data_IF_285293271360
#
_entry.id   IF_285293271360
#
_cell.length_a   1.000
_cell.length_b   1.000
_cell.length_c   1.000
_cell.angle_alpha   90.00
_cell.angle_beta   90.00
_cell.angle_gamma   90.00
#
_symmetry.space_group_name_H-M   'P 1'
#
loop_
_entity.id
_entity.type
_entity.pdbx_description
1 polymer ?
#
# COMPACT_ATOMS: atom_id res chain seq x y z
N UNK A 1 14.04 18.45 -0.82
CA UNK A 1 13.79 19.96 -2.02
C UNK A 1 13.02 19.52 -3.30
N UNK A 2 13.21 18.28 -3.66
CA UNK A 2 12.20 17.55 -4.35
C UNK A 2 10.96 17.63 -3.93
N UNK A 3 10.96 16.22 -2.93
CA UNK A 3 9.40 15.77 -2.51
C UNK A 3 8.29 16.94 -2.11
N UNK A 4 9.16 18.00 -1.10
CA UNK A 4 8.40 19.42 -0.66
C UNK A 4 7.57 19.69 -1.97
N UNK A 5 8.59 20.40 -3.14
CA UNK A 5 7.97 20.81 -4.13
C UNK A 5 6.77 20.49 -4.64
N UNK A 6 7.04 18.91 -4.92
CA UNK A 6 5.57 17.93 -5.54
C UNK A 6 4.59 17.78 -4.29
N UNK A 7 4.61 17.87 -2.87
CA UNK A 7 3.69 18.10 -1.87
C UNK A 7 3.42 19.48 -1.84
N UNK A 8 3.58 20.24 -2.38
CA UNK A 8 2.67 21.18 -1.88
C UNK A 8 2.61 21.66 -3.92
N UNK A 9 2.78 21.06 -4.80
CA UNK A 9 1.88 20.99 -5.96
C UNK A 9 0.53 20.24 -6.16
N UNK A 10 0.61 19.17 -5.59
CA UNK A 10 -0.60 18.04 -5.49
C UNK A 10 -1.73 18.64 -4.26
N UNK A 11 -0.64 19.10 -3.26
CA UNK A 11 -1.97 20.03 -2.19
C UNK A 11 -2.80 21.39 -2.76
N UNK A 12 -2.34 21.88 -3.74
CA UNK A 12 -3.15 23.03 -4.63
C UNK A 12 -4.53 22.61 -4.96
N UNK A 13 -4.59 21.33 -4.96
CA UNK A 13 -5.21 20.16 -5.95
C UNK A 13 -6.54 19.27 -4.62
N UNK A 14 -5.85 19.86 -3.85
CA UNK A 14 -6.65 18.82 -2.18
C UNK A 14 -6.37 17.54 -2.61
N UNK A 15 -5.17 17.50 -3.45
CA UNK A 15 -4.47 15.69 -2.98
C UNK A 15 -3.22 15.68 -1.98
N UNK A 16 -3.38 15.02 -1.34
CA UNK A 16 -2.24 14.66 -0.30
C UNK A 16 -0.94 13.49 -1.22
N UNK A 17 -0.07 13.42 -0.32
CA UNK A 17 1.22 12.44 -0.68
C UNK A 17 1.52 11.30 0.36
N UNK A 18 1.48 10.30 -0.07
CA UNK A 18 2.09 9.27 1.00
C UNK A 18 3.87 9.29 0.50
N UNK A 19 4.42 9.72 1.88
CA UNK A 19 5.95 9.48 1.41
C UNK A 19 6.77 8.31 1.46
N UNK A 20 6.98 7.33 0.49
CA UNK A 20 7.72 6.50 0.53
C UNK A 20 9.08 6.18 -0.03
N UNK A 21 10.02 6.04 1.24
CA UNK A 21 11.58 5.93 1.32
C UNK A 21 11.92 4.37 0.69
N UNK A 22 11.95 4.13 -0.78
CA UNK A 22 11.81 3.27 -1.69
C UNK A 22 13.55 2.68 -1.75
N UNK A 23 13.73 2.03 -0.53
CA UNK A 23 14.70 0.77 0.03
C UNK A 23 14.16 -0.28 0.45
N UNK A 24 14.48 -1.76 -0.75
CA UNK A 24 14.19 -2.46 -0.14
C UNK A 24 15.62 -3.59 -0.41
N UNK A 25 14.91 -4.76 0.29
CA UNK A 25 16.16 -5.67 0.53
C UNK A 25 17.42 -5.53 0.77
N UNK A 26 17.80 -5.43 2.22
CA UNK A 26 18.52 -4.46 3.05
C UNK A 26 19.11 -5.78 4.15
N UNK A 27 20.31 -5.99 4.31
CA UNK A 27 20.69 -7.26 4.91
C UNK A 27 21.48 -6.65 6.17
N UNK A 28 22.14 -5.99 6.28
CA UNK A 28 22.90 -5.31 7.22
C UNK A 28 22.17 -4.40 8.06
N UNK A 29 23.00 -4.38 9.54
CA UNK A 29 22.85 -3.29 10.84
C UNK A 29 22.66 -1.99 10.23
N UNK A 30 23.56 -1.84 9.73
CA UNK A 30 24.04 -0.41 9.11
C UNK A 30 22.72 0.36 8.21
N UNK A 31 22.34 -0.41 7.78
CA UNK A 31 21.30 -0.07 6.03
C UNK A 31 19.98 0.32 7.39
N UNK A 32 19.45 -1.23 7.88
CA UNK A 32 18.41 -1.01 8.98
C UNK A 32 18.52 0.40 10.06
N UNK A 33 19.58 0.92 10.37
CA UNK A 33 19.77 2.13 11.40
C UNK A 33 19.14 3.34 9.87
N UNK A 34 19.77 3.16 8.82
CA UNK A 34 19.70 4.29 7.72
C UNK A 34 17.93 4.25 7.64
N UNK A 35 17.42 3.07 7.35
CA UNK A 35 16.04 3.01 7.70
C UNK A 35 15.18 3.62 8.59
N UNK A 36 15.91 2.96 9.67
CA UNK A 36 14.68 3.27 11.27
C UNK A 36 14.89 4.94 11.20
N UNK A 37 16.16 5.38 10.95
CA UNK A 37 16.47 7.39 10.63
C UNK A 37 15.69 8.23 10.15
N UNK A 38 15.30 7.49 8.81
CA UNK A 38 14.41 8.55 7.56
C UNK A 38 13.35 8.15 7.74
N UNK A 39 12.30 6.51 8.50
CA UNK A 39 11.16 6.18 8.85
C UNK A 39 10.91 7.53 10.26
N UNK A 40 11.59 7.65 11.19
CA UNK A 40 11.47 8.43 12.04
C UNK A 40 11.06 9.89 11.72
N UNK A 41 12.08 10.37 10.87
CA UNK A 41 11.93 11.69 10.15
C UNK A 41 10.88 11.75 9.22
N UNK A 42 10.30 10.80 8.59
CA UNK A 42 9.05 11.01 8.13
C UNK A 42 8.04 10.99 9.19
N UNK A 43 8.00 10.22 9.95
CA UNK A 43 6.50 10.54 10.91
C UNK A 43 6.88 11.51 12.03
N UNK A 44 7.71 12.21 12.19
CA UNK A 44 7.97 13.48 12.49
C UNK A 44 7.12 15.06 11.16
N UNK A 45 7.64 14.55 10.25
CA UNK A 45 7.71 15.66 9.04
C UNK A 45 5.89 15.08 8.77
N UNK A 46 5.21 14.11 8.47
CA UNK A 46 3.63 13.70 8.34
C UNK A 46 3.06 14.34 9.75
N UNK A 47 3.40 14.30 10.79
CA UNK A 47 2.88 14.85 11.74
C UNK A 47 2.91 16.24 12.06
N UNK A 48 3.73 17.03 11.42
CA UNK A 48 3.82 18.21 11.28
C UNK A 48 2.95 18.53 9.68
N UNK A 49 2.63 17.89 8.83
CA UNK A 49 2.28 18.09 7.89
C UNK A 49 0.40 17.17 7.08
N UNK A 50 -0.41 17.74 7.24
CA UNK A 50 -1.51 17.05 7.28
C UNK A 50 -1.81 16.75 5.34
N UNK A 51 -0.64 17.44 4.85
CA UNK A 51 -1.08 16.73 3.33
C UNK A 51 0.05 15.33 3.16
N UNK A 52 0.23 14.95 4.32
CA UNK A 52 1.49 13.60 4.29
C UNK A 52 0.14 12.65 4.98
N UNK A 53 -0.56 12.40 4.86
CA UNK A 53 -1.41 11.18 5.63
C UNK A 53 -0.61 9.90 5.99
N UNK A 54 0.24 9.24 5.67
CA UNK A 54 0.76 8.00 5.96
C UNK A 54 2.43 7.95 5.54
N UNK A 55 2.91 7.48 6.27
CA UNK A 55 4.08 7.08 6.12
C UNK A 55 4.34 5.69 5.58
N UNK A 56 5.28 5.08 4.89
CA UNK A 56 5.69 3.95 3.74
C UNK A 56 6.58 3.37 5.06
N UNK A 57 6.51 1.45 5.30
CA UNK A 57 7.64 0.49 5.91
C UNK A 57 7.45 -0.49 5.00
N UNK A 58 8.63 -0.82 4.37
CA UNK A 58 8.99 -2.18 3.49
C UNK A 58 9.73 -3.18 4.88
N UNK A 59 9.32 -4.40 5.13
CA UNK A 59 9.61 -5.08 6.28
C UNK A 59 11.19 -5.38 5.98
N UNK A 60 11.70 -6.08 5.00
CA UNK A 60 12.87 -5.98 4.08
C UNK A 60 13.65 -5.14 4.32
N UNK A 61 13.36 -3.72 4.41
CA UNK A 61 14.23 -2.53 4.69
C UNK A 61 14.92 -2.67 6.44
N UNK A 62 14.46 -3.57 7.41
CA UNK A 62 14.83 -3.58 8.02
C UNK A 62 14.77 -5.09 8.79
N UNK A 63 14.12 -6.14 8.22
CA UNK A 63 14.33 -7.72 8.07
C UNK A 63 15.13 -8.41 7.30
N UNK A 64 16.27 -9.05 7.70
CA UNK A 64 16.83 -9.78 6.73
C UNK A 64 15.80 -10.72 6.36
N UNK A 65 15.71 -10.69 4.68
CA UNK A 65 14.92 -11.40 3.87
C UNK A 65 15.00 -12.91 3.82
N UNK A 66 16.04 -13.62 4.11
CA UNK A 66 16.86 -14.97 4.66
C UNK A 66 15.71 -15.95 5.95
N UNK A 67 15.92 -14.71 6.83
CA UNK A 67 15.13 -14.85 8.11
C UNK A 67 13.56 -15.12 8.54
N UNK A 68 13.08 -14.08 7.19
CA UNK A 68 11.66 -13.71 7.06
C UNK A 68 10.95 -15.18 6.51
N UNK A 69 11.99 -15.51 5.28
CA UNK A 69 11.72 -16.58 4.59
C UNK A 69 12.14 -17.99 5.29
N UNK A 70 12.97 -18.58 5.77
CA UNK A 70 13.17 -19.28 7.02
C UNK A 70 11.50 -19.32 7.74
N UNK A 71 11.80 -18.07 8.50
CA UNK A 71 10.51 -18.12 9.37
C UNK A 71 9.02 -18.48 8.84
N UNK A 72 8.87 -18.16 7.23
CA UNK A 72 8.00 -18.45 6.65
C UNK A 72 7.53 -19.72 6.28
N UNK A 73 8.38 -20.30 5.86
CA UNK A 73 8.61 -22.03 5.76
C UNK A 73 9.18 -22.98 7.30
N UNK A 74 8.83 -21.89 8.66
CA UNK A 74 8.82 -22.72 9.80
C UNK A 74 10.26 -23.47 10.34
N UNK A 75 11.09 -22.76 9.48
CA UNK A 75 12.41 -23.50 9.89
C UNK A 75 12.64 -22.54 11.42
N UNK A 76 13.35 -23.20 12.40
CA UNK A 76 13.93 -22.62 13.37
C UNK A 76 14.90 -21.81 12.72
N UNK A 77 15.46 -21.13 13.75
CA UNK A 77 16.22 -19.99 13.52
C UNK A 77 17.63 -20.55 14.54
N UNK A 78 18.84 -20.38 14.59
CA UNK A 78 19.95 -20.51 15.62
C UNK A 78 19.74 -18.90 16.27
N UNK A 79 20.97 -19.81 17.25
CA UNK A 79 20.78 -18.42 18.55
C UNK A 79 21.10 -17.09 17.76
N UNK A 80 22.20 -16.65 17.02
CA UNK A 80 22.68 -15.28 16.10
C UNK A 80 21.37 -15.34 15.10
N UNK A 81 21.06 -15.75 14.40
CA UNK A 81 19.95 -15.17 14.08
C UNK A 81 18.70 -15.18 14.23
N UNK A 82 18.04 -15.74 16.17
CA UNK A 82 17.38 -15.41 16.49
C UNK A 82 17.58 -13.77 16.90
N UNK A 83 18.74 -13.58 17.43
CA UNK A 83 19.09 -12.24 17.79
C UNK A 83 18.72 -11.35 16.84
N UNK A 84 19.65 -10.95 15.45
CA UNK A 84 19.35 -10.42 14.45
C UNK A 84 17.88 -10.71 14.21
N UNK A 85 17.22 -11.16 14.17
CA UNK A 85 15.83 -11.27 14.13
C UNK A 85 14.88 -10.36 15.65
N UNK A 86 15.38 -10.62 16.49
CA UNK A 86 14.76 -9.63 17.80
C UNK A 86 15.33 -8.52 17.37
N UNK A 87 16.69 -7.83 17.16
CA UNK A 87 17.18 -6.54 16.60
C UNK A 87 15.87 -6.02 15.12
N UNK A 88 15.35 -6.87 14.48
CA UNK A 88 14.35 -6.18 13.58
C UNK A 88 13.44 -5.84 13.96
N UNK A 89 13.28 -6.94 15.32
CA UNK A 89 11.56 -6.38 16.29
C UNK A 89 12.17 -5.23 16.97
N UNK A 90 13.04 -4.94 17.60
CA UNK A 90 12.92 -4.08 18.41
C UNK A 90 13.23 -2.65 17.34
N UNK A 91 13.55 -2.75 16.40
CA UNK A 91 13.42 -1.74 15.31
C UNK A 91 12.09 -0.97 15.37
N UNK A 92 11.43 -2.14 14.54
CA UNK A 92 9.95 -1.60 14.27
C UNK A 92 8.87 -1.39 15.39
N UNK A 93 9.28 -1.92 16.65
CA UNK A 93 8.89 -1.41 17.97
C UNK A 93 9.20 -0.04 18.17
N UNK A 94 10.40 0.48 17.94
CA UNK A 94 10.47 2.12 18.26
C UNK A 94 9.54 2.97 16.98
N UNK A 95 9.69 2.26 15.67
CA UNK A 95 8.96 3.09 14.80
C UNK A 95 7.54 3.14 15.39
N UNK A 96 7.08 1.57 15.30
CA UNK A 96 5.54 1.65 15.56
C UNK A 96 5.06 2.60 16.98
N UNK A 97 5.78 2.91 18.24
CA UNK A 97 5.85 3.74 19.40
C UNK A 97 5.85 5.26 18.79
N UNK A 98 6.81 5.79 18.36
CA UNK A 98 6.40 7.20 17.37
C UNK A 98 5.45 7.04 16.24
N UNK A 99 5.24 6.17 15.85
CA UNK A 99 4.12 6.22 14.98
C UNK A 99 2.87 6.61 16.08
N UNK A 100 2.62 6.14 17.23
CA UNK A 100 1.32 5.93 17.86
C UNK A 100 1.52 7.20 18.75
N UNK A 101 2.65 7.69 19.19
CA UNK A 101 2.65 8.99 19.95
C UNK A 101 2.20 10.52 19.32
N UNK A 102 2.89 10.14 17.72
CA UNK A 102 2.41 10.95 17.02
C UNK A 102 1.36 11.03 16.26
N UNK A 103 0.47 9.66 16.23
CA UNK A 103 -0.91 9.76 15.89
C UNK A 103 -0.81 9.39 14.51
N UNK A 104 0.67 9.12 13.55
CA UNK A 104 0.96 8.97 12.40
C UNK A 104 1.07 7.41 11.91
N UNK A 105 -0.11 7.07 10.89
CA UNK A 105 -0.45 5.94 10.13
C UNK A 105 0.43 5.54 9.26
N UNK A 106 1.35 4.04 9.89
CA UNK A 106 2.14 3.22 8.89
C UNK A 106 1.53 2.66 8.17
N UNK A 107 2.15 2.56 6.61
CA UNK A 107 1.83 1.43 5.78
C UNK A 107 2.95 0.56 5.54
N UNK A 108 2.36 -0.81 5.70
CA UNK A 108 3.43 -1.37 6.10
C UNK A 108 3.74 -2.40 4.05
N UNK A 109 4.06 -1.92 3.65
CA UNK A 109 4.20 -3.14 2.16
C UNK A 109 3.88 -4.29 2.38
N UNK A 110 3.12 -4.91 1.57
CA UNK A 110 3.19 -6.37 1.04
C UNK A 110 4.50 -6.01 -0.20
N UNK A 111 5.48 -7.66 0.30
CA UNK A 111 6.28 -8.05 -0.62
C UNK A 111 5.86 -9.48 -1.15
N UNK A 112 7.25 -10.15 -1.40
CA UNK A 112 6.96 -11.37 -1.90
C UNK A 112 6.57 -12.84 -1.29
N UNK A 113 5.47 -13.02 -2.17
CA UNK A 113 4.90 -14.30 -1.15
C UNK A 113 5.56 -15.50 -0.69
N UNK A 114 7.03 -15.82 -1.02
CA UNK A 114 7.36 -16.48 -0.20
C UNK A 114 8.32 -16.21 1.42
N UNK A 115 8.06 -14.94 1.77
CA UNK A 115 7.96 -14.40 2.68
C UNK A 115 6.97 -13.58 3.50
N UNK A 116 5.91 -13.44 2.74
CA UNK A 116 4.82 -12.35 3.21
C UNK A 116 3.95 -13.06 4.56
N UNK A 117 3.96 -14.16 4.02
CA UNK A 117 3.27 -15.13 5.36
C UNK A 117 3.85 -14.70 7.08
N UNK A 118 5.19 -14.46 7.34
CA UNK A 118 5.79 -14.25 7.80
C UNK A 118 5.69 -12.57 8.27
N UNK A 119 5.47 -11.74 7.46
CA UNK A 119 5.08 -10.55 7.27
C UNK A 119 4.07 -10.18 8.22
N UNK A 120 3.28 -10.93 7.51
CA UNK A 120 1.59 -10.84 7.85
C UNK A 120 1.61 -10.80 9.27
N UNK A 121 2.07 -12.17 10.02
CA UNK A 121 2.43 -13.00 11.59
C UNK A 121 2.47 -11.55 12.19
N UNK A 122 3.67 -11.04 11.76
CA UNK A 122 4.67 -10.09 12.72
C UNK A 122 3.47 -8.60 12.73
N UNK A 123 2.89 -8.15 11.18
CA UNK A 123 1.81 -7.65 11.68
C UNK A 123 0.60 -7.71 12.66
N UNK A 124 0.07 -8.58 12.35
CA UNK A 124 -0.61 -9.12 12.66
C UNK A 124 -0.63 -8.96 14.75
N UNK A 125 0.33 -9.29 14.89
CA UNK A 125 1.10 -8.93 16.38
C UNK A 125 1.08 -7.62 16.89
N UNK A 126 1.65 -6.61 15.74
CA UNK A 126 2.41 -5.15 15.57
C UNK A 126 0.08 -4.68 16.33
N UNK A 127 -0.56 -5.09 15.29
CA UNK A 127 -1.85 -4.92 15.50
C UNK A 127 -2.74 -4.93 16.77
N UNK A 128 -2.40 -5.68 17.20
CA UNK A 128 -3.26 -6.13 18.60
C UNK A 128 -1.59 -5.18 19.41
N UNK A 129 -0.90 -4.98 19.52
CA UNK A 129 -0.04 -4.02 20.55
C UNK A 129 -0.49 -2.47 20.34
N UNK A 130 -0.59 -2.23 18.92
CA UNK A 130 -0.66 -0.94 18.67
C UNK A 130 -1.36 0.04 17.95
N UNK A 131 -2.95 -0.91 17.76
CA UNK A 131 -3.57 -0.40 17.23
C UNK A 131 -4.98 -0.12 18.65
N UNK A 132 -5.69 0.23 18.29
CA UNK A 132 -6.70 1.10 19.08
C UNK A 132 -8.18 1.22 18.49
N UNK A 133 -8.87 2.51 18.80
CA UNK A 133 -9.71 3.02 17.65
C UNK A 133 -9.26 3.79 16.78
N UNK A 134 -8.27 4.33 17.29
CA UNK A 134 -7.11 4.58 16.43
C UNK A 134 -6.36 4.09 15.26
N UNK A 135 -6.70 3.56 14.20
CA UNK A 135 -5.86 3.14 12.93
C UNK A 135 -4.40 3.63 12.66
N UNK A 136 -3.47 2.96 13.40
CA UNK A 136 -2.21 3.49 13.60
C UNK A 136 -1.62 2.29 12.08
N UNK A 137 -1.47 1.37 12.55
CA UNK A 137 -0.92 0.51 11.20
C UNK A 137 -2.37 -0.05 9.84
N UNK A 138 -1.58 0.35 9.11
CA UNK A 138 -2.05 -0.27 7.73
C UNK A 138 -1.23 -1.13 7.35
N UNK A 139 -2.50 -2.44 6.73
CA UNK A 139 -1.44 -3.77 6.18
C UNK A 139 -1.82 -3.64 4.76
N UNK A 140 -0.55 -4.10 3.77
CA UNK A 140 -1.02 -4.23 2.38
C UNK A 140 -1.62 -5.72 2.21
N UNK A 141 -2.57 -5.86 1.31
CA UNK A 141 -2.83 -7.03 1.09
C UNK A 141 -3.11 -7.17 -0.65
N UNK A 142 -2.51 -7.54 -1.16
CA UNK A 142 -2.58 -8.17 -2.41
C UNK A 142 -3.22 -9.09 -2.88
N UNK A 143 -4.81 -8.32 -3.63
CA UNK A 143 -5.49 -9.43 -4.43
C UNK A 143 -5.32 -10.29 -5.24
N UNK A 144 -4.30 -9.84 -6.23
CA UNK A 144 -3.77 -10.92 -7.13
C UNK A 144 -3.57 -12.66 -6.66
N UNK A 145 -3.63 -12.35 -5.28
CA UNK A 145 -3.64 -13.80 -4.47
C UNK A 145 -4.70 -14.44 -4.04
N UNK A 146 -4.62 -15.69 -4.35
CA UNK A 146 -6.10 -16.27 -3.95
C UNK A 146 -6.69 -16.54 -2.50
N UNK A 147 -5.72 -16.36 -1.50
CA UNK A 147 -5.79 -16.19 -0.15
C UNK A 147 -6.72 -15.19 0.84
N UNK A 148 -6.80 -14.12 -0.26
CA UNK A 148 -6.40 -12.81 0.62
C UNK A 148 -8.00 -12.44 0.56
N UNK A 149 -9.09 -13.04 0.48
CA UNK A 149 -10.44 -12.23 0.41
C UNK A 149 -10.50 -13.16 2.37
N UNK A 150 -10.07 -14.24 2.43
CA UNK A 150 -10.13 -15.13 3.36
C UNK A 150 -9.34 -14.54 4.54
N UNK A 151 -8.20 -13.99 3.96
CA UNK A 151 -7.28 -13.32 5.31
C UNK A 151 -7.67 -12.40 5.61
N UNK A 152 -8.37 -11.22 4.68
CA UNK A 152 -9.50 -10.42 5.24
C UNK A 152 -11.12 -10.66 5.92
N UNK A 153 -11.67 -11.67 5.93
CA UNK A 153 -12.56 -12.34 6.85
C UNK A 153 -11.86 -12.36 8.24
N UNK A 154 -10.31 -12.83 8.13
CA UNK A 154 -9.91 -13.70 9.08
C UNK A 154 -9.42 -12.27 10.35
N UNK A 155 -9.19 -11.34 9.50
CA UNK A 155 -8.53 -10.17 10.43
C UNK A 155 -9.97 -9.32 10.73
N UNK A 156 -11.06 -9.75 10.20
CA UNK A 156 -12.30 -8.81 10.96
C UNK A 156 -12.82 -9.43 12.15
N UNK A 157 -12.50 -10.85 12.05
CA UNK A 157 -12.85 -11.82 13.38
C UNK A 157 -11.58 -11.24 14.50
N UNK A 158 -10.65 -10.69 14.60
CA UNK A 158 -9.60 -10.46 15.01
C UNK A 158 -9.89 -9.02 15.64
N UNK A 159 -10.39 -7.89 15.09
CA UNK A 159 -10.54 -6.85 14.97
C UNK A 159 -11.72 -6.75 15.40
N UNK A 160 -13.12 -7.66 15.81
CA UNK A 160 -14.26 -8.54 16.66
C UNK A 160 -13.91 -8.57 17.71
N UNK A 161 -13.38 -9.36 17.93
CA UNK A 161 -13.02 -10.14 19.00
C UNK A 161 -11.93 -9.47 19.93
N UNK A 162 -11.16 -8.50 19.72
CA UNK A 162 -10.08 -7.77 20.35
C UNK A 162 -10.76 -6.22 20.48
N UNK A 163 -11.77 -5.61 20.00
CA UNK A 163 -12.25 -3.86 19.52
C UNK A 163 -11.60 -3.56 19.34
N UNK A 164 -10.80 -3.81 18.25
CA UNK A 164 -9.37 -2.89 17.34
C UNK A 164 -10.20 -2.75 16.28
N UNK A 165 -9.56 -1.43 15.31
CA UNK A 165 -9.44 -0.86 13.98
C UNK A 165 -8.28 -1.61 13.53
N UNK A 166 -8.53 -1.57 12.11
CA UNK A 166 -7.10 -2.12 11.44
C UNK A 166 -7.42 -1.66 10.13
N UNK A 167 -6.06 -0.96 9.64
CA UNK A 167 -5.98 -0.26 8.25
C UNK A 167 -5.71 -1.13 7.59
N UNK A 168 -6.07 -1.14 5.89
CA UNK A 168 -5.83 -2.04 4.83
C UNK A 168 -5.77 -1.06 3.96
N UNK A 169 -4.19 -1.38 3.00
CA UNK A 169 -4.34 -1.00 1.66
C UNK A 169 -4.18 -1.99 0.66
N UNK A 170 -5.31 -1.88 0.59
CA UNK A 170 -5.96 -2.65 -0.78
C UNK A 170 -4.91 -2.67 -2.28
N UNK A 171 -4.09 -3.20 -2.83
CA UNK A 171 -3.78 -3.51 -3.85
C UNK A 171 -4.37 -4.86 -4.65
N UNK A 172 -3.95 -4.39 -6.20
CA UNK A 172 -3.71 -5.80 -6.81
C UNK A 172 -2.42 -6.94 -6.43
N UNK A 173 -1.39 -5.94 -6.69
CA UNK A 173 -0.08 -7.19 -6.68
C UNK A 173 0.98 -6.19 -7.74
N UNK A 174 1.95 -5.89 -7.02
CA UNK A 174 2.86 -5.72 -7.68
C UNK A 174 4.56 -6.43 -8.20
N UNK A 175 3.80 -7.78 -7.82
CA UNK A 175 5.13 -8.88 -7.98
C UNK A 175 5.01 -10.32 -9.22
N UNK A 176 3.48 -10.31 -9.74
CA UNK A 176 3.12 -10.38 -10.70
C UNK A 176 4.11 -11.81 -11.74
N UNK A 177 4.73 -11.47 -12.43
CA UNK A 177 5.85 -11.91 -13.39
C UNK A 177 7.05 -12.63 -12.14
N UNK A 178 7.79 -12.14 -11.36
CA UNK A 178 8.49 -12.87 -10.39
C UNK A 178 8.05 -13.97 -9.53
N UNK A 179 6.73 -13.96 -9.50
CA UNK A 179 5.60 -14.93 -8.60
C UNK A 179 5.24 -15.84 -9.36
N UNK A 180 5.20 -16.06 -11.01
CA UNK A 180 4.87 -17.18 -12.02
C UNK A 180 6.24 -17.88 -12.06
N UNK A 181 7.43 -17.10 -12.13
CA UNK A 181 8.75 -17.51 -12.48
C UNK A 181 9.64 -18.19 -11.61
N UNK A 182 8.68 -17.78 -10.43
CA UNK A 182 9.28 -18.81 -9.17
C UNK A 182 8.62 -19.70 -9.17
N UNK A 183 7.03 -19.79 -9.04
CA UNK A 183 6.35 -20.97 -9.31
C UNK A 183 6.51 -22.36 -10.65
N UNK A 184 6.84 -21.99 -11.36
CA UNK A 184 7.55 -22.29 -12.59
C UNK A 184 9.02 -23.38 -12.53
N UNK A 185 9.71 -22.17 -11.60
CA UNK A 185 10.94 -22.58 -11.98
C UNK A 185 11.45 -23.77 -10.46
N UNK A 186 10.22 -23.86 -9.72
CA UNK A 186 10.17 -24.70 -8.54
C UNK A 186 9.40 -25.49 -8.06
N UNK A 187 8.59 -25.48 -9.87
CA UNK A 187 7.16 -26.58 -9.79
C UNK A 187 6.25 -26.66 -8.86
N UNK A 188 5.79 -25.35 -8.53
CA UNK A 188 4.44 -25.32 -7.26
C UNK A 188 4.03 -24.74 -7.80
N UNK A 189 2.35 -24.99 -7.42
CA UNK A 189 1.06 -23.83 -7.81
C UNK A 189 1.29 -22.51 -7.63
N UNK A 190 1.66 -21.72 -8.36
CA UNK A 190 1.28 -20.30 -8.17
C UNK A 190 0.49 -19.82 -7.51
N UNK A 191 1.19 -18.86 -6.47
CA UNK A 191 0.01 -18.16 -5.35
C UNK A 191 -0.92 -17.08 -5.71
N UNK A 192 -0.87 -17.03 -6.91
CA UNK A 192 -1.59 -15.76 -7.78
C UNK A 192 -2.97 -16.78 -8.52
N UNK A 193 -3.85 -15.22 -8.91
CA UNK A 193 -5.15 -16.10 -9.38
C UNK A 193 -4.27 -15.96 -10.96
N UNK A 194 -4.85 -17.35 -11.83
CA UNK A 194 -4.80 -17.57 -12.96
C UNK A 194 -4.95 -16.55 -14.33
N UNK A 195 -6.42 -15.80 -13.68
CA UNK A 195 -6.70 -14.36 -14.67
C UNK A 195 -7.18 -13.17 -14.18
N UNK A 196 -6.51 -12.15 -14.70
CA UNK A 196 -6.66 -11.03 -14.66
C UNK A 196 -8.41 -10.63 -13.83
N UNK A 197 -9.10 -11.70 -14.61
CA UNK A 197 -10.65 -10.96 -14.28
C UNK A 197 -10.70 -11.86 -12.67
N UNK A 198 -10.52 -12.92 -12.34
CA UNK A 198 -10.31 -13.39 -11.17
C UNK A 198 -9.56 -12.54 -10.01
N UNK A 199 -8.73 -12.08 -10.51
CA UNK A 199 -8.03 -11.26 -9.26
C UNK A 199 -8.76 -9.68 -8.80
N UNK A 200 -9.33 -9.15 -10.44
CA UNK A 200 -9.98 -7.96 -10.39
C UNK A 200 -11.64 -8.25 -9.67
N UNK A 201 -12.40 -9.11 -9.08
CA UNK A 201 -13.46 -10.07 -9.00
C UNK A 201 -13.41 -9.90 -7.47
N UNK A 202 -12.15 -10.45 -6.76
CA UNK A 202 -11.81 -10.60 -6.05
C UNK A 202 -11.38 -9.50 -5.15
N UNK A 203 -10.58 -8.02 -5.76
CA UNK A 203 -10.42 -7.06 -5.44
C UNK A 203 -11.39 -5.97 -5.59
N UNK A 204 -12.57 -6.31 -6.20
CA UNK A 204 -14.03 -5.36 -5.95
C UNK A 204 -14.64 -6.04 -5.10
N UNK A 205 -14.95 -7.14 -4.78
CA UNK A 205 -15.22 -8.35 -3.27
C UNK A 205 -14.43 -7.47 -2.20
N UNK A 206 -13.39 -7.46 -1.72
CA UNK A 206 -12.77 -6.69 -1.19
C UNK A 206 -13.00 -5.38 -0.51
N UNK A 207 -13.48 -4.32 -1.83
CA UNK A 207 -13.52 -3.28 -1.32
C UNK A 207 -15.15 -2.97 -1.12
N UNK A 208 -16.19 -3.85 -1.71
CA UNK A 208 -17.49 -3.99 -0.77
C UNK A 208 -17.23 -4.35 0.39
N UNK A 209 -16.64 -5.62 1.08
CA UNK A 209 -16.39 -6.29 2.36
C UNK A 209 -15.67 -4.78 3.45
N UNK A 210 -14.88 -4.51 2.96
CA UNK A 210 -14.37 -3.75 3.54
C UNK A 210 -15.60 -2.54 4.09
N UNK A 211 -15.93 -2.15 2.89
CA UNK A 211 -17.13 -0.44 3.29
C UNK A 211 -18.15 -0.93 4.37
N UNK A 212 -18.67 -2.93 4.44
CA UNK A 212 -20.04 -3.04 5.02
C UNK A 212 -19.36 -3.15 6.14
N UNK A 213 -18.07 -3.33 6.40
CA UNK A 213 -17.10 -3.21 7.87
C UNK A 213 -16.43 -2.28 8.40
N UNK A 214 -16.45 -0.77 7.69
CA UNK A 214 -15.92 0.35 8.08
C UNK A 214 -16.14 0.62 9.50
N UNK A 215 -16.52 0.17 10.68
CA UNK A 215 -16.24 0.66 11.84
C UNK A 215 -15.06 -0.18 12.38
N UNK A 216 -14.60 -1.41 11.55
CA UNK A 216 -13.14 -2.35 12.07
C UNK A 216 -12.38 -1.85 10.87
N UNK A 217 -12.46 -1.53 9.77
CA UNK A 217 -11.46 -1.07 8.88
C UNK A 217 -11.10 0.33 8.26
N UNK A 218 -9.99 0.81 8.32
CA UNK A 218 -9.91 1.83 7.22
C UNK A 218 -9.28 1.55 5.78
N UNK A 219 -9.53 2.25 4.75
CA UNK A 219 -9.51 1.88 3.27
C UNK A 219 -8.47 2.82 2.75
N UNK A 220 -6.86 2.58 2.40
CA UNK A 220 -6.23 2.85 1.53
C UNK A 220 -6.57 2.24 -0.02
N UNK A 221 -7.35 2.66 -0.82
CA UNK A 221 -7.50 1.60 -2.03
C UNK A 221 -6.59 2.07 -3.36
N UNK A 222 -5.06 1.14 -3.46
CA UNK A 222 -4.50 1.55 -4.48
C UNK A 222 -4.78 0.66 -5.96
N UNK A 223 -5.39 1.50 -6.51
CA UNK A 223 -5.95 1.35 -8.03
C UNK A 223 -5.78 2.57 -9.02
N UNK A 224 -5.40 2.15 -9.77
CA UNK A 224 -5.25 2.61 -11.22
C UNK A 224 -6.52 2.42 -12.25
N UNK A 225 -7.52 1.56 -11.80
CA UNK A 225 -8.57 1.51 -12.76
C UNK A 225 -10.13 2.38 -12.18
N UNK A 226 -10.38 2.58 -13.08
CA UNK A 226 -11.64 3.49 -12.94
C UNK A 226 -12.77 2.55 -12.79
N UNK A 227 -13.26 1.48 -13.30
CA UNK A 227 -14.18 0.40 -12.35
C UNK A 227 -14.12 0.26 -11.11
N UNK A 228 -12.97 0.01 -10.46
CA UNK A 228 -12.69 -0.26 -9.00
C UNK A 228 -13.16 1.04 -8.41
N UNK A 229 -12.58 1.77 -9.26
CA UNK A 229 -13.15 3.54 -8.24
C UNK A 229 -14.34 3.58 -7.93
N UNK A 230 -15.15 3.60 -9.18
CA UNK A 230 -16.41 3.81 -9.03
C UNK A 230 -17.10 2.74 -8.47
N UNK A 231 -16.72 1.64 -7.96
CA UNK A 231 -16.92 0.71 -7.26
C UNK A 231 -16.86 1.14 -5.67
N UNK A 232 -15.76 1.50 -4.99
CA UNK A 232 -15.95 2.29 -3.98
C UNK A 232 -16.49 3.58 -3.97
N UNK A 233 -16.94 4.52 -5.10
CA UNK A 233 -17.63 5.59 -4.57
C UNK A 233 -19.35 5.08 -4.82
N UNK A 234 -19.63 4.13 -5.37
CA UNK A 234 -20.70 3.64 -5.51
C UNK A 234 -21.09 2.67 -4.00
N UNK A 235 -19.84 2.04 -3.10
CA UNK A 235 -20.50 1.26 -1.98
C UNK A 235 -20.82 2.34 -1.12
N UNK A 236 -19.66 3.29 -0.90
CA UNK A 236 -19.69 4.65 -0.69
C UNK A 236 -20.64 5.18 -0.06
N UNK A 237 -21.33 5.15 -1.30
CA UNK A 237 -23.22 6.22 -1.61
C UNK A 237 -24.28 5.18 -1.08
N UNK A 238 -23.89 3.70 -1.03
CA UNK A 238 -24.75 3.19 -0.79
C UNK A 238 -24.99 2.29 0.83
N UNK A 239 -23.91 3.34 1.25
CA UNK A 239 -24.14 3.00 2.97
C UNK A 239 -23.85 3.99 3.86
N UNK A 240 -23.98 5.17 2.65
CA UNK A 240 -24.32 7.01 3.17
C UNK A 240 -22.63 7.42 4.01
N UNK A 241 -21.68 6.56 3.54
CA UNK A 241 -20.66 6.85 4.20
C UNK A 241 -20.25 8.64 3.29
N UNK A 242 -19.40 9.56 3.77
CA UNK A 242 -19.55 10.79 3.80
C UNK A 242 -18.18 10.22 2.41
N UNK A 243 -18.06 11.12 1.43
CA UNK A 243 -17.06 11.37 0.86
C UNK A 243 -15.54 11.54 1.27
N UNK A 244 -15.32 12.23 1.86
CA UNK A 244 -13.93 13.30 3.30
C UNK A 244 -14.24 11.93 4.14
N UNK A 245 -14.42 11.02 4.76
CA UNK A 245 -14.33 10.11 5.35
C UNK A 245 -12.96 10.02 5.45
N UNK A 246 -12.31 9.85 6.78
CA UNK A 246 -10.72 10.28 6.94
C UNK A 246 -10.48 8.83 7.51
N UNK A 247 -11.38 7.78 7.26
CA UNK A 247 -10.94 6.14 6.92
C UNK A 247 -11.13 5.84 5.91
N UNK A 248 -11.08 6.68 4.78
CA UNK A 248 -11.39 5.59 3.66
C UNK A 248 -10.53 7.00 2.28
N UNK A 249 -9.41 6.78 1.82
CA UNK A 249 -8.36 6.89 0.70
C UNK A 249 -8.53 6.08 -0.45
N UNK A 250 -8.33 7.31 -1.45
CA UNK A 250 -8.05 6.81 -2.94
C UNK A 250 -6.41 7.07 -3.03
N UNK A 251 -5.62 5.85 -3.54
CA UNK A 251 -4.67 6.02 -4.01
C UNK A 251 -3.91 5.47 -5.41
N UNK A 252 -3.30 6.38 -6.43
CA UNK A 252 -2.49 6.54 -7.24
C UNK A 252 -1.21 6.66 -7.49
N UNK A 253 -0.68 5.80 -7.78
CA UNK A 253 1.23 5.96 -8.00
C UNK A 253 1.08 7.94 -8.75
N UNK A 254 2.24 8.43 -8.22
CA UNK A 254 3.00 9.57 -8.66
C UNK A 254 3.05 9.53 -10.51
N UNK A 255 2.24 10.40 -11.49
CA UNK A 255 2.46 10.54 -12.77
C UNK A 255 1.89 9.10 -13.66
N UNK A 256 0.74 8.44 -12.44
CA UNK A 256 -0.56 7.96 -13.31
C UNK A 256 -1.55 7.95 -12.88
N UNK A 257 -2.41 7.92 -13.93
CA UNK A 257 -3.91 8.33 -13.70
C UNK A 257 -4.49 9.35 -13.25
N UNK A 258 -3.55 10.69 -13.27
CA UNK A 258 -4.32 11.86 -13.09
C UNK A 258 -5.52 12.16 -13.31
N UNK A 259 -5.69 12.03 -14.31
CA UNK A 259 -7.44 11.97 -14.76
C UNK A 259 -8.51 11.60 -13.45
N UNK A 260 -8.27 10.14 -12.63
CA UNK A 260 -8.89 9.65 -11.95
C UNK A 260 -8.48 10.57 -10.33
N UNK A 261 -7.21 10.80 -10.20
CA UNK A 261 -7.08 11.75 -8.74
C UNK A 261 -6.87 12.82 -9.11
N UNK A 262 -7.63 13.61 -9.98
CA UNK A 262 -8.41 14.88 -9.93
C UNK A 262 -9.54 15.12 -10.08
N UNK A 263 -10.40 14.61 -10.54
CA UNK A 263 -11.66 13.90 -10.60
C UNK A 263 -12.37 14.00 -9.27
N UNK A 264 -11.37 12.64 -8.60
CA UNK A 264 -11.68 12.33 -7.12
C UNK A 264 -12.05 13.42 -6.32
N UNK A 265 -10.26 14.25 -6.10
CA UNK A 265 -10.13 15.33 -5.75
C UNK A 265 -11.54 16.41 -5.88
N UNK A 266 -11.80 16.33 -7.08
CA UNK A 266 -12.83 17.91 -7.56
C UNK A 266 -14.00 17.68 -6.67
N UNK A 267 -14.23 15.92 -6.61
CA UNK A 267 -16.08 15.77 -5.84
C UNK A 267 -15.56 15.42 -4.39
N UNK A 268 -14.65 16.32 -3.95
CA UNK A 268 -14.60 16.13 -2.43
C UNK A 268 -13.79 14.72 -1.66
N UNK A 269 -13.46 13.59 -2.63
CA UNK A 269 -12.73 12.60 -2.07
C UNK A 269 -11.43 12.73 -1.44
N UNK A 270 -10.99 12.00 -0.19
CA UNK A 270 -10.05 12.23 0.05
C UNK A 270 -9.04 11.23 -1.19
N UNK A 271 -7.80 11.95 -1.75
CA UNK A 271 -7.07 11.08 -2.68
C UNK A 271 -5.43 11.49 -2.25
N UNK A 272 -4.72 10.70 -2.61
CA UNK A 272 -3.41 10.59 -1.86
C UNK A 272 -2.70 9.90 -3.18
N UNK A 273 -1.42 10.58 -3.55
CA UNK A 273 -0.46 10.02 -4.46
C UNK A 273 0.36 9.37 -3.94
N UNK A 274 1.19 8.34 -4.07
CA UNK A 274 2.09 7.55 -3.95
C UNK A 274 3.44 7.97 -4.60
N UNK A 275 4.31 8.68 -3.80
CA UNK A 275 5.46 9.46 -4.30
C UNK A 275 6.82 8.60 -3.68
N UNK A 276 7.18 7.48 -4.54
CA UNK A 276 8.56 7.27 -4.11
C UNK A 276 9.68 7.81 -4.02
N UNK A 277 10.61 7.93 -3.08
CA UNK A 277 11.93 9.12 -3.24
C UNK A 277 12.97 8.04 -2.42
N UNK A 278 14.16 8.30 -2.71
CA UNK A 278 15.67 7.89 -2.69
C UNK A 278 16.98 7.83 -3.44
N UNK A 279 17.64 7.32 -2.73
CA UNK A 279 19.27 7.41 -3.87
C UNK A 279 18.67 6.26 -5.26
N UNK A 280 19.15 6.92 -6.18
CA UNK A 280 18.63 6.57 -7.43
C UNK A 280 18.84 5.15 -7.88
N UNK A 281 20.22 4.18 -7.79
CA UNK A 281 20.13 2.62 -7.53
C UNK A 281 19.05 2.23 -6.72
N UNK A 282 18.36 2.64 -5.16
CA UNK A 282 17.05 1.91 -4.48
C UNK A 282 15.98 2.09 -5.36
N UNK A 283 15.78 3.80 -5.82
CA UNK A 283 14.49 3.74 -6.78
C UNK A 283 14.43 2.75 -7.72
N UNK A 284 15.70 2.22 -8.43
CA UNK A 284 15.40 1.38 -9.99
C UNK A 284 14.53 0.06 -9.71
N UNK A 285 14.51 -0.79 -8.92
CA UNK A 285 13.72 -1.97 -8.63
C UNK A 285 12.22 -1.13 -8.63
N UNK A 286 11.70 0.20 -8.23
CA UNK A 286 10.78 0.34 -8.31
C UNK A 286 9.81 0.49 -9.32
N UNK A 287 11.04 1.64 -10.21
CA UNK A 287 10.85 2.07 -11.39
C UNK A 287 10.48 0.99 -12.51
N UNK A 288 11.34 -0.25 -12.14
CA UNK A 288 11.22 -1.25 -13.19
C UNK A 288 9.79 -2.08 -12.87
N UNK A 289 9.29 -2.44 -11.80
CA UNK A 289 8.21 -2.46 -11.72
C UNK A 289 7.17 -1.63 -12.32
N UNK A 290 7.07 -0.54 -12.30
CA UNK A 290 6.27 0.12 -13.09
C UNK A 290 6.21 0.03 -14.56
N UNK A 291 7.21 -0.46 -15.17
CA UNK A 291 7.31 -0.01 -16.73
C UNK A 291 6.88 -1.44 -17.05
N UNK A 292 6.91 -2.69 -16.11
CA UNK A 292 6.17 -3.51 -16.15
C UNK A 292 4.80 -3.74 -16.33
N UNK A 293 4.03 -2.85 -15.03
CA UNK A 293 3.01 -2.36 -15.13
C UNK A 293 2.28 -1.74 -16.09
N UNK A 294 3.26 -0.45 -16.88
CA UNK A 294 2.80 0.14 -17.82
C UNK A 294 2.63 -0.49 -19.10
N UNK A 295 2.88 -1.64 -19.06
CA UNK A 295 3.55 -2.19 -20.57
C UNK A 295 1.96 -3.37 -20.64
N UNK A 296 2.02 -3.81 -19.41
CA UNK A 296 0.88 -4.54 -19.24
C UNK A 296 -0.71 -3.87 -19.18
N UNK A 297 -0.50 -2.17 -18.77
CA UNK A 297 -1.43 -1.66 -19.24
C UNK A 297 -2.09 -0.73 -20.32
N UNK A 298 -1.39 -1.75 -21.37
CA UNK A 298 -1.78 -0.72 -22.65
C UNK A 298 -3.15 -0.61 -22.81
N UNK A 299 -4.34 -0.96 -22.81
CA UNK A 299 -5.91 -0.79 -22.74
C UNK A 299 -6.13 0.63 -22.01
N UNK A 300 -5.33 1.12 -21.03
CA UNK A 300 -5.89 2.22 -19.96
C UNK A 300 -5.01 3.57 -20.94
N UNK A 301 -3.67 3.51 -21.30
CA UNK A 301 -3.01 4.33 -21.77
C UNK A 301 -3.55 4.63 -23.07
N UNK A 302 -4.51 3.62 -24.25
CA UNK A 302 -5.28 4.02 -25.49
C UNK A 302 -6.42 4.81 -24.98
N UNK A 303 -7.21 4.48 -23.82
CA UNK A 303 -8.40 5.19 -23.07
C UNK A 303 -7.85 6.88 -22.93
N UNK A 304 -6.12 7.08 -22.05
CA UNK A 304 -6.14 8.04 -21.45
C UNK A 304 -5.90 9.14 -22.51
N UNK A 305 -5.33 8.53 -24.28
CA UNK A 305 -5.35 8.94 -25.20
C UNK A 305 -6.25 9.56 -25.75
N UNK A 306 -7.16 8.56 -25.99
CA UNK A 306 -8.83 9.07 -26.12
C UNK A 306 -9.48 10.00 -25.56
N UNK A 307 -9.28 10.17 -24.30
CA UNK A 307 -9.50 11.21 -23.36
C UNK A 307 -9.07 12.49 -23.72
N UNK A 308 -7.66 12.51 -23.72
CA UNK A 308 -7.24 13.63 -23.87
C UNK A 308 -7.40 14.26 -25.31
N UNK A 309 -7.45 13.42 -26.49
CA UNK A 309 -8.06 14.00 -27.92
C UNK A 309 -9.66 14.55 -27.86
N UNK A 310 -10.68 14.17 -27.08
CA UNK A 310 -12.00 14.28 -26.42
C UNK A 310 -12.04 15.70 -25.91
N UNK A 311 -11.10 15.65 -25.03
CA UNK A 311 -10.59 16.83 -24.13
C UNK A 311 -9.76 18.20 -25.13
N UNK A 312 -9.17 18.06 -25.82
CA UNK A 312 -8.78 18.95 -26.82
C UNK A 312 -9.76 19.63 -27.59
N UNK A 313 -10.42 17.94 -28.31
CA UNK A 313 -11.59 18.46 -29.75
C UNK A 313 -12.72 19.69 -28.50
N UNK A 314 -13.17 19.19 -27.54
CA UNK A 314 -13.83 20.09 -26.88
C UNK A 314 -13.52 21.59 -26.41
N UNK A 315 -12.15 21.52 -25.81
CA UNK A 315 -11.53 22.80 -25.51
C UNK A 315 -11.71 23.77 -26.79
N UNK A 316 -11.08 23.31 -28.25
CA UNK A 316 -11.19 23.89 -29.93
C UNK A 316 -12.60 24.88 -30.01
N UNK A 317 -13.63 23.88 -29.50
CA UNK A 317 -14.89 23.89 -30.03
C UNK A 317 -15.27 25.00 -28.84
N UNK A 318 -14.78 25.16 -28.21
CA UNK A 318 -15.11 26.50 -27.24
C UNK A 318 -14.67 27.32 -27.01
N UNK A 319 -13.64 27.72 -27.76
CA UNK A 319 -12.38 28.81 -28.02
C UNK A 319 -12.71 29.33 -29.35
N UNK A 320 -13.77 29.11 -30.60
CA UNK A 320 -14.59 29.63 -31.23
C UNK A 320 -15.49 30.32 -30.87
#
# INVERSE_FOLDING_TARGET
MECQKKIKDLSKFNIKTILDYSVEGKSNKKDFKLTLSETLKNIKLSSENKNIPFVVLKLTSIFNKNLLRKKNSKLKLNNHEKNDFNYSLNILNKILIDAKSLKVPIMIDAEESWYQNEIDSIIEKMILKYNDINTIIFTTIQMYRHDRINYLKYLLKICKKNNIQIGIKLVRGAYLEKENNRAIKHNYKSPIHLTKINCDNDFNQAIEFICENISFFSLCLGSHNETSTEILMQSMKKLNIKKNNSKIYFSQLLGMSDNISFNLSKLNYNVVKYVPYGPVNEVLPYLTRRIEENSSVKGQLGREIKLIKRELKRRKYYSQ
#
